data_IF_782302906024
#
_entry.id   IF_782302906024
#
_cell.length_a   1.000
_cell.length_b   1.000
_cell.length_c   1.000
_cell.angle_alpha   90.00
_cell.angle_beta   90.00
_cell.angle_gamma   90.00
#
_symmetry.space_group_name_H-M   'P 1'
#
loop_
_entity.id
_entity.type
_entity.pdbx_description
1 polymer ?
#
# COMPACT_ATOMS: atom_id res chain seq x y z
N UNK A 1 -27.96 15.11 -5.40
CA UNK A 1 -26.74 15.34 -4.23
C UNK A 1 -26.30 14.36 -3.94
N UNK A 2 -25.15 13.75 -4.39
CA UNK A 2 -24.39 12.80 -4.24
C UNK A 2 -24.05 12.69 -2.55
N UNK A 3 -24.62 12.20 -1.46
CA UNK A 3 -24.55 11.94 -0.48
C UNK A 3 -23.09 11.17 0.04
N UNK A 4 -21.71 11.72 0.27
CA UNK A 4 -20.96 11.32 0.70
C UNK A 4 -19.40 11.88 0.77
N UNK A 5 -18.49 11.08 0.93
CA UNK A 5 -17.42 11.79 0.26
C UNK A 5 -16.64 11.04 -0.98
N UNK A 6 -16.62 12.00 -2.14
CA UNK A 6 -15.95 11.91 -2.82
C UNK A 6 -14.73 12.16 -3.03
N UNK A 7 -14.23 11.24 -3.34
CA UNK A 7 -12.31 11.09 -2.50
C UNK A 7 -11.69 11.25 -3.99
N UNK A 8 -10.79 12.56 -4.81
CA UNK A 8 -10.19 12.48 -6.45
C UNK A 8 -9.26 11.51 -6.02
N UNK A 9 -8.32 11.57 -5.07
CA UNK A 9 -6.87 11.48 -4.92
C UNK A 9 -6.57 11.35 -3.10
N UNK A 10 -6.25 10.10 -3.48
CA UNK A 10 -5.10 9.50 -1.53
C UNK A 10 -3.84 9.16 -2.01
N UNK A 11 -3.37 10.01 -1.39
CA UNK A 11 -1.54 9.64 -0.94
C UNK A 11 -1.47 8.26 -0.30
N UNK A 12 -0.43 7.48 -0.70
CA UNK A 12 -0.36 6.36 -0.06
C UNK A 12 1.10 6.69 0.43
N UNK A 13 1.14 6.38 1.77
CA UNK A 13 2.41 6.27 2.66
C UNK A 13 2.78 5.15 3.25
N UNK A 14 3.26 4.16 2.21
CA UNK A 14 3.81 2.55 2.73
C UNK A 14 4.72 2.86 3.93
N UNK A 15 5.24 3.35 4.15
CA UNK A 15 6.76 3.88 4.93
C UNK A 15 6.30 3.78 6.40
N UNK A 16 6.34 3.22 7.46
CA UNK A 16 6.35 3.56 8.67
C UNK A 16 5.62 2.23 9.60
N UNK A 17 5.98 2.54 10.67
CA UNK A 17 4.69 1.46 11.46
C UNK A 17 3.34 1.60 12.45
N UNK A 18 2.80 2.72 11.83
CA UNK A 18 1.66 3.35 12.25
C UNK A 18 0.50 2.72 11.54
N UNK A 19 -0.94 3.15 11.90
CA UNK A 19 -2.12 2.53 10.99
C UNK A 19 -2.29 2.75 10.00
N UNK A 20 -1.71 3.87 9.39
CA UNK A 20 -2.31 4.46 8.15
C UNK A 20 -0.77 4.16 7.31
N UNK A 21 -0.01 3.72 7.73
CA UNK A 21 1.23 2.90 7.02
C UNK A 21 0.84 1.38 6.43
N UNK A 22 0.26 0.83 7.43
CA UNK A 22 -0.61 -0.56 7.29
C UNK A 22 -1.57 -0.91 6.25
N UNK A 23 -2.31 0.38 6.57
CA UNK A 23 -3.49 0.84 6.03
C UNK A 23 -3.29 0.82 3.92
N UNK A 24 -1.95 1.85 3.98
CA UNK A 24 -1.29 2.01 2.85
C UNK A 24 -1.29 0.43 1.80
N UNK A 25 -0.70 -0.14 2.80
CA UNK A 25 0.60 -1.05 2.18
C UNK A 25 -0.78 -2.26 1.75
N UNK A 26 -1.53 -2.08 2.64
CA UNK A 26 -2.52 -2.80 2.00
C UNK A 26 -3.60 -2.81 0.63
N UNK A 27 -3.26 -1.42 0.60
CA UNK A 27 -4.25 -0.89 -0.79
C UNK A 27 -3.30 -0.94 -2.01
N UNK A 28 -1.75 -0.84 -1.94
CA UNK A 28 -1.25 -1.05 -2.26
C UNK A 28 -1.11 -2.70 -3.22
N UNK A 29 -1.39 -3.28 -2.16
CA UNK A 29 -1.28 -4.95 -2.66
C UNK A 29 -2.56 -4.58 -3.00
N UNK A 30 -4.00 -4.53 -3.29
CA UNK A 30 -5.14 -4.59 -3.61
C UNK A 30 -5.16 -4.22 -5.13
N UNK A 31 -4.10 -2.63 -5.56
CA UNK A 31 -4.47 -2.44 -6.55
C UNK A 31 -3.38 -3.01 -7.17
N UNK A 32 -1.87 -3.70 -6.90
CA UNK A 32 -1.10 -4.48 -7.93
C UNK A 32 -2.02 -5.75 -8.24
N UNK A 33 -3.10 -6.32 -7.55
CA UNK A 33 -3.63 -7.80 -7.49
C UNK A 33 -4.78 -7.27 -8.94
N UNK A 34 -5.35 -5.98 -9.15
CA UNK A 34 -6.36 -5.05 -9.86
C UNK A 34 -5.96 -5.16 -11.95
N UNK A 35 -4.44 -4.76 -11.30
CA UNK A 35 -3.18 -4.21 -12.35
C UNK A 35 -2.50 -5.54 -13.02
N UNK A 36 -2.39 -6.80 -12.51
CA UNK A 36 -1.43 -7.91 -12.88
C UNK A 36 -1.71 -8.13 -14.22
N UNK A 37 -3.26 -8.04 -15.05
CA UNK A 37 -3.37 -8.69 -16.37
C UNK A 37 -2.55 -7.39 -17.33
N UNK A 38 -2.60 -6.27 -16.65
CA UNK A 38 -2.92 -4.71 -17.46
C UNK A 38 -1.30 -4.55 -17.61
N UNK A 39 -0.56 -4.71 -16.17
CA UNK A 39 0.38 -4.43 -16.09
C UNK A 39 1.91 -5.23 -14.66
N UNK A 40 1.99 -6.62 -15.62
CA UNK A 40 2.36 -7.70 -14.55
C UNK A 40 3.63 -6.84 -13.68
N UNK A 41 4.13 -6.23 -14.41
CA UNK A 41 5.71 -5.85 -13.71
C UNK A 41 5.57 -4.63 -12.87
N UNK A 42 4.83 -3.77 -13.01
CA UNK A 42 4.38 -2.93 -12.25
C UNK A 42 3.33 -3.65 -10.83
N UNK A 43 2.38 -4.64 -11.48
CA UNK A 43 2.02 -5.23 -9.90
C UNK A 43 2.93 -6.23 -9.40
N UNK A 44 3.84 -6.52 -9.68
CA UNK A 44 4.94 -7.18 -8.93
C UNK A 44 5.94 -6.30 -8.06
N UNK A 45 6.47 -5.25 -9.07
CA UNK A 45 7.03 -3.98 -8.19
C UNK A 45 6.46 -3.82 -6.71
N UNK A 46 4.83 -3.44 -7.00
CA UNK A 46 3.97 -2.50 -6.09
C UNK A 46 3.90 -3.55 -5.10
N UNK A 47 3.84 -5.12 -4.96
CA UNK A 47 3.53 -6.02 -4.13
C UNK A 47 5.02 -5.65 -3.44
N UNK A 48 6.06 -6.31 -3.89
CA UNK A 48 7.21 -6.47 -3.28
C UNK A 48 7.90 -5.10 -2.28
N UNK A 49 7.46 -3.94 -2.70
CA UNK A 49 7.78 -2.71 -2.24
C UNK A 49 6.75 -2.64 -0.70
N UNK A 50 5.12 -3.34 -1.06
CA UNK A 50 4.51 -3.27 0.07
C UNK A 50 4.93 -4.60 1.36
N UNK A 51 5.21 -5.11 0.71
CA UNK A 51 5.99 -6.51 1.86
C UNK A 51 7.39 -5.74 2.40
N UNK A 52 8.52 -5.07 1.73
CA UNK A 52 9.44 -5.25 2.24
C UNK A 52 9.20 -3.91 3.72
N UNK A 53 8.14 -2.75 3.01
CA UNK A 53 7.96 -2.35 4.13
C UNK A 53 7.20 -2.62 5.40
N UNK A 54 6.66 -3.86 4.64
CA UNK A 54 5.74 -4.51 6.20
C UNK A 54 7.00 -5.07 6.65
N UNK A 55 7.52 -6.08 6.05
CA UNK A 55 8.53 -6.65 7.11
C UNK A 55 9.51 -5.54 8.02
N UNK A 56 10.09 -4.19 6.90
CA UNK A 56 10.67 -3.15 8.21
C UNK A 56 9.75 -2.78 9.64
N UNK A 57 8.52 -2.64 9.39
CA UNK A 57 7.81 -2.48 10.37
C UNK A 57 7.67 -3.49 11.52
N UNK A 58 7.77 -4.66 11.21
CA UNK A 58 7.67 -5.61 12.02
C UNK A 58 8.79 -6.34 12.69
N UNK A 59 10.37 -5.87 11.97
CA UNK A 59 11.31 -5.31 12.69
C UNK A 59 11.97 -4.57 14.43
N UNK A 60 11.41 -5.40 15.44
CA UNK A 60 11.88 -4.54 16.78
C UNK A 60 12.73 -3.19 16.77
N UNK A 61 12.48 -2.26 16.93
CA UNK A 61 13.77 -1.48 16.98
C UNK A 61 14.66 -1.33 18.31
N UNK A 62 15.38 -2.41 18.07
CA UNK A 62 16.54 -2.81 19.19
C UNK A 62 17.22 -1.46 19.62
N UNK A 63 17.13 -0.95 20.82
CA UNK A 63 17.92 0.64 21.23
C UNK A 63 19.05 0.04 22.01
#
# INVERSE_FOLDING_TARGET
MPKGLTMKYFVLKPKGKDRHAAASRAAMRAYANSIETVDPELAVELRDWADRESEKADIPQIY
#
